data_IF_813729712461
#
_entry.id   IF_813729712461
#
_cell.length_a   1.000
_cell.length_b   1.000
_cell.length_c   1.000
_cell.angle_alpha   90.00
_cell.angle_beta   90.00
_cell.angle_gamma   90.00
#
_symmetry.space_group_name_H-M   'P 1'
#
loop_
_entity.id
_entity.type
_entity.pdbx_description
1 polymer ?
#
# COMPACT_ATOMS: atom_id res chain seq x y z
N UNK A 1 -33.59 -11.12 64.96
CA UNK A 1 -33.40 -9.70 65.25
C UNK A 1 -34.12 -9.00 63.69
N UNK A 2 -34.66 -7.97 63.47
CA UNK A 2 -35.55 -8.12 61.71
C UNK A 2 -35.21 -7.09 61.10
N UNK A 3 -36.19 -6.92 60.19
CA UNK A 3 -35.44 -6.55 58.74
C UNK A 3 -35.69 -5.05 58.24
N UNK A 4 -35.23 -4.92 57.18
CA UNK A 4 -35.93 -3.48 56.18
C UNK A 4 -35.57 -4.09 54.68
N UNK A 5 -36.50 -4.05 54.11
CA UNK A 5 -37.36 -3.54 53.14
C UNK A 5 -36.38 -2.56 52.01
N UNK A 6 -37.27 -3.29 50.48
CA UNK A 6 -37.56 -2.86 49.30
C UNK A 6 -38.19 -1.36 49.12
N UNK A 7 -37.52 -0.87 48.68
CA UNK A 7 -37.83 0.70 47.51
C UNK A 7 -37.80 0.61 46.35
N UNK A 8 -38.31 0.50 45.55
CA UNK A 8 -38.08 1.08 43.95
C UNK A 8 -37.87 2.36 43.93
N UNK A 9 -37.13 3.06 42.50
CA UNK A 9 -37.44 3.52 41.73
C UNK A 9 -36.31 3.92 41.33
N UNK A 10 -36.48 3.73 39.48
CA UNK A 10 -36.08 5.13 38.94
C UNK A 10 -34.88 5.23 38.01
N UNK A 11 -34.94 5.34 36.98
CA UNK A 11 -34.07 6.08 36.10
C UNK A 11 -32.57 5.77 35.24
N UNK A 12 -32.93 6.06 33.96
CA UNK A 12 -31.84 6.24 33.20
C UNK A 12 -30.45 4.83 33.08
N UNK A 13 -30.79 3.52 32.61
CA UNK A 13 -29.83 3.44 32.20
C UNK A 13 -29.79 3.64 30.65
N UNK A 14 -29.28 5.03 30.35
CA UNK A 14 -29.06 6.00 29.19
C UNK A 14 -28.23 4.59 28.53
N UNK A 15 -28.81 4.24 27.30
CA UNK A 15 -27.69 3.47 26.32
C UNK A 15 -25.98 4.52 26.59
N UNK A 16 -25.34 3.85 27.41
CA UNK A 16 -23.55 3.81 26.65
C UNK A 16 -23.89 3.38 25.51
N UNK A 17 -23.87 3.97 24.21
CA UNK A 17 -23.19 3.51 23.10
C UNK A 17 -22.15 3.73 23.42
N UNK A 18 -21.13 2.77 23.74
CA UNK A 18 -19.46 2.08 23.90
C UNK A 18 -19.08 2.89 22.60
N UNK A 19 -18.92 4.48 23.10
CA UNK A 19 -18.20 5.20 22.00
C UNK A 19 -17.00 4.73 21.59
N UNK A 20 -17.20 3.79 20.56
CA UNK A 20 -16.22 3.48 19.85
C UNK A 20 -14.82 4.81 19.56
N UNK A 21 -13.94 4.11 20.92
CA UNK A 21 -12.89 5.34 20.96
C UNK A 21 -12.30 5.01 19.45
N UNK A 22 -11.95 6.31 18.52
CA UNK A 22 -11.15 6.02 17.28
C UNK A 22 -9.91 5.80 18.34
N UNK A 23 -9.23 4.33 17.36
CA UNK A 23 -8.16 3.95 17.89
C UNK A 23 -6.64 5.31 17.37
N UNK A 24 -6.04 5.49 18.14
CA UNK A 24 -5.17 6.57 18.22
C UNK A 24 -3.55 6.29 17.19
N UNK A 25 -4.02 7.04 16.27
CA UNK A 25 -2.63 6.90 14.94
C UNK A 25 -1.84 6.89 15.65
N UNK A 26 -0.52 6.77 15.66
CA UNK A 26 0.70 7.22 16.58
C UNK A 26 1.83 6.81 14.95
N UNK A 27 2.24 8.20 14.45
CA UNK A 27 3.60 8.48 12.98
C UNK A 27 4.25 8.21 13.79
N UNK A 28 5.48 7.36 12.93
CA UNK A 28 6.85 7.06 12.67
C UNK A 28 7.60 7.71 11.67
N UNK A 29 8.89 7.99 12.33
CA UNK A 29 9.96 7.78 11.33
C UNK A 29 10.54 7.05 10.57
N UNK A 30 11.36 6.63 9.24
CA UNK A 30 11.38 6.11 8.68
C UNK A 30 12.98 6.37 8.21
N UNK A 31 14.02 5.31 7.65
CA UNK A 31 14.86 5.47 6.89
C UNK A 31 14.20 4.98 5.75
N UNK A 32 14.91 5.82 4.18
CA UNK A 32 14.45 4.77 2.90
C UNK A 32 15.98 4.22 2.64
N UNK A 33 15.28 3.24 2.43
CA UNK A 33 16.74 2.03 2.09
C UNK A 33 16.87 1.83 0.85
N UNK A 34 16.04 1.58 0.28
CA UNK A 34 15.80 1.95 -1.43
C UNK A 34 14.26 2.22 -1.91
N UNK A 35 14.49 2.79 -2.97
CA UNK A 35 13.23 3.19 -3.99
C UNK A 35 13.43 2.88 -5.48
N UNK A 36 13.74 2.03 -6.07
CA UNK A 36 14.04 1.91 -7.42
C UNK A 36 13.42 2.13 -8.42
N UNK A 37 13.55 2.04 -9.84
CA UNK A 37 12.96 2.28 -10.41
C UNK A 37 12.34 1.02 -11.39
N UNK A 38 10.70 0.41 -11.43
CA UNK A 38 10.64 -0.77 -11.96
C UNK A 38 10.41 -0.31 -13.25
N UNK A 39 10.91 -1.26 -14.41
CA UNK A 39 10.67 -1.00 -16.00
C UNK A 39 10.41 -1.72 -16.56
N UNK A 40 9.19 -1.19 -17.38
CA UNK A 40 8.60 -2.03 -18.45
C UNK A 40 9.65 -2.02 -19.91
N UNK A 41 9.58 -2.70 -20.92
CA UNK A 41 9.79 -2.13 -21.97
C UNK A 41 8.44 -3.15 -22.90
N UNK A 42 7.79 -2.24 -23.58
CA UNK A 42 7.21 -2.66 -24.63
C UNK A 42 7.34 -2.97 -26.16
N UNK A 43 6.43 -3.75 -26.58
CA UNK A 43 6.76 -4.22 -28.11
C UNK A 43 7.07 -3.21 -29.01
N UNK A 44 6.88 -2.03 -28.68
CA UNK A 44 6.87 -1.25 -29.83
C UNK A 44 8.16 -0.31 -29.46
N UNK A 45 8.96 -0.36 -28.07
CA UNK A 45 9.97 -0.23 -28.02
C UNK A 45 9.71 1.33 -27.33
N UNK A 46 9.06 1.26 -26.50
CA UNK A 46 8.20 2.47 -25.55
C UNK A 46 8.48 1.42 -24.03
N UNK A 47 9.25 2.16 -23.69
CA UNK A 47 9.53 2.11 -22.07
C UNK A 47 8.26 2.75 -20.61
N UNK A 48 7.62 2.02 -19.98
CA UNK A 48 7.24 2.48 -18.58
C UNK A 48 7.90 2.38 -17.47
N UNK A 49 8.14 3.27 -16.80
CA UNK A 49 9.01 3.47 -15.83
C UNK A 49 8.35 4.11 -14.53
N UNK A 50 7.63 3.15 -12.96
CA UNK A 50 6.95 3.86 -12.35
C UNK A 50 8.05 3.35 -10.85
N UNK A 51 7.70 4.08 -9.97
CA UNK A 51 8.31 4.58 -8.28
C UNK A 51 7.44 4.86 -7.90
N UNK A 52 7.74 3.89 -6.67
CA UNK A 52 6.90 4.36 -5.15
C UNK A 52 7.56 4.77 -4.03
N UNK A 53 7.33 5.36 -3.18
CA UNK A 53 7.66 6.82 -2.56
C UNK A 53 6.81 6.74 -1.46
N UNK A 54 7.04 5.96 -0.28
CA UNK A 54 6.78 6.46 0.94
C UNK A 54 6.54 7.41 1.50
N UNK A 55 5.35 8.07 1.75
CA UNK A 55 5.11 9.77 2.48
C UNK A 55 5.40 9.97 4.33
N UNK A 56 4.57 8.77 4.44
CA UNK A 56 3.86 8.85 6.10
C UNK A 56 3.68 7.40 6.01
N UNK A 57 4.55 7.46 7.42
CA UNK A 57 3.63 5.83 7.82
C UNK A 57 3.29 6.27 9.50
N UNK A 58 2.48 5.28 10.04
CA UNK A 58 1.82 5.16 11.31
C UNK A 58 1.42 4.03 11.84
N UNK A 59 1.24 4.02 13.09
CA UNK A 59 0.34 2.29 13.39
C UNK A 59 -0.88 2.73 14.47
N UNK A 60 -1.49 1.88 14.97
CA UNK A 60 -2.12 1.54 15.63
C UNK A 60 -2.16 0.44 16.53
N UNK A 61 -2.58 0.82 17.75
CA UNK A 61 -2.76 -0.32 18.30
C UNK A 61 -4.62 -0.71 18.86
N UNK A 62 -4.80 -1.98 18.59
CA UNK A 62 -6.16 -2.37 18.82
C UNK A 62 -6.28 -3.75 19.38
N UNK A 63 -6.49 -3.62 20.43
CA UNK A 63 -6.68 -5.03 21.17
C UNK A 63 -5.37 -5.73 21.72
N UNK A 64 -4.11 -4.82 21.78
CA UNK A 64 -2.76 -5.18 22.13
C UNK A 64 -1.78 -5.60 21.24
N UNK A 65 -3.01 -5.78 20.06
CA UNK A 65 -1.88 -5.81 18.36
C UNK A 65 -1.99 -4.26 17.58
N UNK A 66 -0.60 -4.45 17.53
CA UNK A 66 -0.49 -3.32 16.75
C UNK A 66 -0.45 -3.37 14.97
N UNK A 67 -0.77 -2.47 14.33
CA UNK A 67 -1.49 -2.25 12.87
C UNK A 67 -0.84 -1.42 12.22
N UNK A 68 0.24 -1.21 11.13
CA UNK A 68 1.16 -0.89 10.53
C UNK A 68 -0.30 -0.06 8.94
N UNK A 69 0.42 1.19 8.67
CA UNK A 69 -0.73 1.86 7.38
C UNK A 69 0.46 2.90 7.04
N UNK A 70 0.95 3.22 5.67
CA UNK A 70 1.56 3.79 5.24
C UNK A 70 0.57 4.73 4.04
N UNK A 71 0.99 6.00 3.63
CA UNK A 71 1.19 6.60 2.28
C UNK A 71 1.66 6.43 1.58
N UNK A 72 1.45 6.51 0.30
CA UNK A 72 2.40 6.96 -0.50
C UNK A 72 2.39 7.14 -2.21
N UNK A 73 3.19 7.68 -2.47
CA UNK A 73 3.19 8.79 -3.87
C UNK A 73 3.86 7.89 -4.94
N UNK A 74 2.74 8.26 -6.03
CA UNK A 74 3.39 7.07 -7.24
C UNK A 74 3.88 8.24 -8.32
N UNK A 75 4.98 8.13 -9.03
CA UNK A 75 5.54 8.06 -9.88
C UNK A 75 5.71 7.57 -11.19
N UNK A 76 5.25 7.72 -12.18
CA UNK A 76 4.86 7.03 -13.38
C UNK A 76 5.35 7.89 -14.68
N UNK A 77 6.39 7.20 -15.31
CA UNK A 77 7.05 7.73 -16.47
C UNK A 77 6.74 6.74 -17.48
N UNK A 78 6.04 7.46 -19.09
CA UNK A 78 5.98 6.60 -19.94
C UNK A 78 7.21 7.92 -21.43
N UNK A 79 7.93 6.48 -21.53
CA UNK A 79 9.61 6.66 -22.72
C UNK A 79 8.62 6.74 -23.60
N UNK A 80 7.81 7.13 -24.66
CA UNK A 80 7.32 6.72 -26.37
C UNK A 80 8.93 6.81 -26.62
N UNK A 81 8.87 5.72 -27.71
CA UNK A 81 9.53 5.30 -28.62
C UNK A 81 9.65 6.31 -30.18
N UNK A 82 10.52 6.41 -30.29
CA UNK A 82 10.59 7.70 -31.38
C UNK A 82 9.46 7.36 -32.54
N UNK A 83 9.59 5.98 -33.15
CA UNK A 83 8.60 5.22 -33.99
C UNK A 83 6.95 5.58 -33.38
N UNK A 84 6.85 5.74 -32.47
CA UNK A 84 5.37 5.76 -31.75
C UNK A 84 4.83 7.56 -31.79
N UNK A 85 6.41 8.48 -31.70
CA UNK A 85 5.85 9.87 -31.74
C UNK A 85 4.57 10.21 -32.95
N UNK A 86 3.39 10.95 -33.12
CA UNK A 86 2.99 11.45 -34.10
C UNK A 86 2.38 12.66 -34.12
N UNK A 87 1.60 13.30 -34.65
CA UNK A 87 0.66 14.78 -34.46
C UNK A 87 0.84 14.80 -32.98
N UNK A 88 1.32 16.23 -32.51
CA UNK A 88 1.30 16.53 -31.36
C UNK A 88 -0.20 16.96 -31.12
N UNK A 89 -0.58 16.97 -30.03
CA UNK A 89 -2.16 17.49 -29.93
C UNK A 89 -2.50 17.78 -27.70
N UNK A 90 -2.84 18.65 -28.09
CA UNK A 90 -3.30 19.66 -26.83
C UNK A 90 -4.30 19.22 -26.42
N UNK A 91 -5.40 18.67 -27.06
CA UNK A 91 -6.89 17.87 -26.03
C UNK A 91 -6.55 17.17 -25.12
N UNK A 92 -7.27 18.09 -23.93
CA UNK A 92 -7.55 17.03 -22.94
C UNK A 92 -8.73 15.89 -23.07
N UNK A 93 -8.29 14.84 -22.49
CA UNK A 93 -9.20 13.82 -22.82
C UNK A 93 -9.17 12.73 -21.09
N UNK A 94 -11.13 12.77 -21.24
CA UNK A 94 -11.09 12.28 -19.96
C UNK A 94 -10.56 10.22 -20.60
N UNK A 95 -10.71 9.71 -18.92
CA UNK A 95 -10.36 8.47 -19.26
C UNK A 95 -10.79 7.54 -20.18
N UNK A 96 -12.52 7.67 -19.88
CA UNK A 96 -13.87 7.12 -20.96
C UNK A 96 -12.92 7.22 -22.46
N UNK A 97 -12.98 8.46 -22.66
CA UNK A 97 -12.49 8.73 -24.02
C UNK A 97 -11.17 7.79 -24.29
N UNK A 98 -10.54 7.91 -23.61
CA UNK A 98 -9.20 7.09 -23.97
C UNK A 98 -9.57 6.00 -24.41
N UNK A 99 -9.82 5.34 -23.04
CA UNK A 99 -10.78 3.80 -23.18
C UNK A 99 -10.94 3.65 -24.28
N UNK A 100 -12.49 4.19 -24.91
CA UNK A 100 -13.12 4.01 -26.14
C UNK A 100 -12.18 4.19 -27.28
N UNK A 101 -10.97 4.80 -27.33
CA UNK A 101 -10.28 4.74 -28.47
C UNK A 101 -8.76 3.75 -28.33
N UNK A 102 -9.01 2.67 -27.89
CA UNK A 102 -7.66 1.75 -27.30
C UNK A 102 -7.50 1.26 -29.05
N UNK A 103 -6.36 1.22 -29.38
CA UNK A 103 -5.39 1.11 -30.34
C UNK A 103 -5.25 -0.80 -30.37
N UNK A 104 -4.26 -0.90 -29.38
CA UNK A 104 -4.37 -2.29 -29.05
C UNK A 104 -4.51 -2.69 -27.53
N UNK A 105 -4.99 -3.11 -27.18
CA UNK A 105 -5.56 -4.23 -25.57
C UNK A 105 -4.67 -5.09 -24.90
N UNK A 106 -4.29 -4.42 -23.92
CA UNK A 106 -2.93 -5.61 -23.67
C UNK A 106 -1.77 -5.95 -24.33
N UNK A 107 -1.42 -4.89 -24.73
CA UNK A 107 0.08 -4.73 -25.38
C UNK A 107 0.74 -5.44 -24.60
N UNK A 108 2.05 -6.66 -25.07
CA UNK A 108 2.86 -7.26 -24.91
C UNK A 108 4.31 -6.35 -24.09
N UNK A 109 4.77 -7.38 -23.36
CA UNK A 109 6.05 -6.45 -22.92
C UNK A 109 6.84 -7.25 -21.59
N UNK A 110 8.12 -6.93 -21.67
CA UNK A 110 9.39 -7.70 -20.93
C UNK A 110 9.23 -6.63 -19.79
N UNK A 111 9.86 -7.42 -18.54
CA UNK A 111 10.08 -6.99 -16.97
C UNK A 111 11.74 -6.59 -17.53
N UNK A 112 12.03 -5.43 -17.04
CA UNK A 112 13.62 -5.23 -17.50
C UNK A 112 13.98 -5.20 -16.13
N UNK A 113 13.09 -4.17 -15.38
CA UNK A 113 13.29 -4.32 -13.39
C UNK A 113 12.33 -4.51 -12.93
N UNK A 114 12.20 -5.19 -11.88
CA UNK A 114 11.13 -5.28 -10.82
C UNK A 114 11.67 -5.71 -9.12
N UNK A 115 12.17 -4.42 -8.69
CA UNK A 115 12.72 -4.69 -7.61
C UNK A 115 11.79 -4.02 -6.39
N UNK A 116 11.50 -4.22 -4.82
CA UNK A 116 10.75 -3.66 -4.33
C UNK A 116 11.38 -3.10 -3.87
N UNK A 117 10.49 -1.54 -3.49
CA UNK A 117 10.75 -0.22 -2.80
C UNK A 117 11.01 -0.59 -0.87
N UNK A 118 12.24 -0.16 -0.59
CA UNK A 118 12.40 -0.56 0.72
C UNK A 118 12.77 0.35 1.88
N UNK A 119 12.32 0.34 2.67
CA UNK A 119 12.33 1.15 3.95
C UNK A 119 12.57 0.95 5.53
N UNK A 120 13.37 1.29 6.27
CA UNK A 120 13.47 0.70 8.11
C UNK A 120 12.78 1.61 8.87
N UNK A 121 11.75 1.14 9.65
CA UNK A 121 11.21 1.68 10.57
C UNK A 121 12.74 1.91 11.98
N UNK A 122 11.70 3.20 12.77
CA UNK A 122 12.33 3.02 14.20
C UNK A 122 12.90 1.56 15.09
N UNK A 123 11.91 0.91 15.29
CA UNK A 123 11.23 -0.84 15.83
C UNK A 123 12.35 -1.38 14.95
N UNK A 124 12.80 -1.04 13.63
CA UNK A 124 13.82 -1.79 13.34
C UNK A 124 12.73 -3.06 12.20
N UNK A 125 11.48 -2.40 12.06
CA UNK A 125 10.67 -3.32 11.10
C UNK A 125 10.89 -2.45 9.58
N UNK A 126 11.11 -3.60 8.75
CA UNK A 126 11.54 -3.56 7.42
C UNK A 126 10.51 -3.35 6.48
N UNK A 127 10.04 -2.57 5.54
CA UNK A 127 8.65 -2.49 5.07
C UNK A 127 9.20 -2.39 3.34
N UNK A 128 8.49 -3.53 2.95
CA UNK A 128 8.92 -3.95 1.11
C UNK A 128 7.47 -3.29 0.32
N UNK A 129 7.67 -2.82 -0.63
CA UNK A 129 6.49 -2.32 -1.49
C UNK A 129 6.70 -2.44 -2.70
N UNK A 130 5.54 -3.93 -3.23
CA UNK A 130 6.38 -4.42 -4.23
C UNK A 130 5.16 -3.56 -5.51
N UNK A 131 5.27 -3.57 -6.33
CA UNK A 131 4.83 -2.77 -7.59
C UNK A 131 4.53 -3.85 -8.98
N UNK A 132 3.74 -4.54 -9.35
CA UNK A 132 3.51 -5.11 -10.50
C UNK A 132 2.49 -4.61 -11.47
N UNK A 133 2.60 -4.29 -12.55
CA UNK A 133 2.07 -4.00 -14.19
C UNK A 133 1.06 -4.69 -14.68
N UNK A 134 -0.38 -5.05 -14.19
CA UNK A 134 -0.98 -6.00 -14.52
C UNK A 134 -1.76 -5.98 -16.09
N UNK A 135 -1.82 -4.49 -16.49
CA UNK A 135 -2.46 -4.10 -17.65
C UNK A 135 -1.97 -2.99 -18.74
N UNK A 136 -1.65 -2.84 -19.99
CA UNK A 136 -1.01 -1.69 -20.31
C UNK A 136 -1.68 -1.53 -21.60
N UNK A 137 -2.15 -0.37 -22.21
CA UNK A 137 -3.48 -0.75 -23.48
C UNK A 137 -2.70 1.09 -23.99
N UNK A 138 -2.55 0.65 -25.34
CA UNK A 138 -2.39 2.06 -26.38
C UNK A 138 -3.38 2.12 -27.14
N UNK A 139 -3.53 3.73 -26.82
CA UNK A 139 -4.82 4.52 -27.57
C UNK A 139 -3.95 4.95 -28.60
N UNK A 140 -5.39 5.43 -29.51
CA UNK A 140 -5.10 6.09 -30.94
C UNK A 140 -4.77 7.83 -30.71
N UNK A 141 -4.21 8.12 -29.68
CA UNK A 141 -4.33 9.32 -29.01
C UNK A 141 -2.60 9.90 -28.57
N UNK A 142 -2.07 11.32 -29.33
CA UNK A 142 -0.68 11.62 -29.13
C UNK A 142 -1.04 12.79 -27.87
N UNK A 143 -0.12 13.29 -26.93
CA UNK A 143 -0.62 14.11 -26.13
C UNK A 143 0.11 15.39 -26.87
N UNK A 144 0.30 16.56 -25.82
CA UNK A 144 1.23 17.32 -26.31
C UNK A 144 2.68 18.06 -26.77
N UNK A 145 3.41 16.96 -26.44
CA UNK A 145 4.55 16.73 -27.19
C UNK A 145 4.55 15.26 -28.33
N UNK A 146 3.59 15.11 -28.71
CA UNK A 146 3.33 14.02 -29.93
C UNK A 146 3.67 12.66 -29.52
N UNK A 147 3.74 12.36 -28.02
CA UNK A 147 3.97 10.93 -27.53
C UNK A 147 2.62 10.48 -27.66
N UNK A 148 2.92 9.18 -27.63
CA UNK A 148 1.51 7.87 -27.60
C UNK A 148 1.12 7.88 -26.61
N UNK A 149 -0.27 8.01 -26.20
CA UNK A 149 -0.52 7.99 -24.78
C UNK A 149 -1.35 6.40 -24.64
N UNK A 150 -0.57 6.39 -23.64
CA UNK A 150 -0.99 4.81 -22.58
C UNK A 150 -1.77 4.80 -21.87
N UNK A 151 -2.87 3.52 -21.54
CA UNK A 151 -3.47 3.83 -20.14
C UNK A 151 -3.16 2.25 -19.67
N UNK A 152 -2.54 2.03 -18.60
CA UNK A 152 -2.28 0.73 -17.62
C UNK A 152 -2.68 1.03 -16.03
N UNK A 153 -2.80 0.07 -15.65
CA UNK A 153 -3.07 -0.62 -14.46
C UNK A 153 -1.91 -1.30 -13.73
N UNK A 154 -1.74 -1.04 -12.29
CA UNK A 154 -0.30 -1.49 -11.36
C UNK A 154 -1.12 -1.55 -10.42
N UNK A 155 -0.74 -3.00 -9.66
CA UNK A 155 -1.09 -3.73 -8.29
C UNK A 155 -0.11 -3.39 -7.36
N UNK A 156 -0.49 -2.58 -6.37
CA UNK A 156 0.28 -2.63 -4.87
C UNK A 156 0.42 -3.50 -4.06
N UNK A 157 1.77 -3.70 -3.49
CA UNK A 157 1.47 -5.10 -2.16
C UNK A 157 2.28 -4.38 -1.23
N UNK A 158 2.26 -4.95 0.02
CA UNK A 158 3.56 -4.43 0.90
C UNK A 158 3.21 -6.12 2.07
N UNK A 159 5.14 -5.50 2.33
CA UNK A 159 5.02 -6.69 3.24
C UNK A 159 6.09 -6.08 4.17
N UNK A 160 5.65 -6.11 6.02
CA UNK A 160 6.48 -5.83 6.78
C UNK A 160 6.82 -6.71 7.35
N UNK A 161 7.68 -6.46 7.98
CA UNK A 161 9.34 -8.03 8.79
C UNK A 161 9.43 -6.92 9.89
N UNK A 162 9.30 -7.65 10.36
CA UNK A 162 9.22 -7.01 12.26
C UNK A 162 10.55 -7.93 12.79
N UNK A 163 11.36 -7.50 13.50
CA UNK A 163 12.42 -8.14 13.65
C UNK A 163 11.67 -9.02 15.27
N UNK A 164 11.95 -10.16 15.51
CA UNK A 164 11.46 -10.99 16.73
C UNK A 164 11.55 -9.87 17.74
N UNK A 165 10.32 -10.05 18.59
CA UNK A 165 10.50 -9.56 20.21
C UNK A 165 11.49 -9.96 20.67
N UNK A 166 12.65 -9.40 20.91
CA UNK A 166 13.59 -9.45 21.50
C UNK A 166 13.03 -9.93 23.09
N UNK A 167 13.52 -11.30 23.99
CA UNK A 167 13.48 -11.46 25.31
C UNK A 167 13.36 -10.54 25.87
N UNK A 168 12.33 -10.11 26.69
CA UNK A 168 11.61 -9.09 27.51
C UNK A 168 12.80 -8.73 28.18
N UNK A 169 13.74 -8.24 28.55
CA UNK A 169 14.81 -7.99 29.40
C UNK A 169 14.68 -7.66 31.03
N UNK A 170 13.45 -7.83 31.84
CA UNK A 170 12.69 -7.62 32.73
C UNK A 170 12.78 -9.20 33.37
N UNK A 171 12.35 -9.98 32.38
CA UNK A 171 11.75 -11.67 33.18
C UNK A 171 12.33 -12.73 31.97
N UNK A 172 13.46 -12.01 30.89
CA UNK A 172 14.14 -13.45 30.31
C UNK A 172 13.86 -14.81 29.35
N UNK A 173 12.23 -14.96 29.26
CA UNK A 173 11.24 -15.89 29.14
C UNK A 173 11.05 -15.85 27.57
N UNK A 174 11.55 -16.67 27.17
CA UNK A 174 11.28 -16.96 25.64
C UNK A 174 10.28 -17.60 25.40
N UNK A 175 8.97 -16.77 24.89
CA UNK A 175 7.58 -17.50 24.55
C UNK A 175 7.32 -18.29 23.55
N UNK A 176 8.68 -19.05 23.26
CA UNK A 176 8.98 -20.42 22.14
C UNK A 176 8.30 -21.45 22.14
N UNK A 177 8.03 -21.93 23.63
CA UNK A 177 7.46 -22.84 23.85
C UNK A 177 6.17 -23.28 25.21
N UNK A 178 5.32 -23.36 24.27
CA UNK A 178 3.64 -24.06 25.40
C UNK A 178 3.16 -25.06 24.97
N UNK A 179 4.21 -26.16 24.65
CA UNK A 179 3.46 -27.27 24.27
C UNK A 179 2.94 -28.26 25.15
N UNK A 180 1.86 -28.09 26.07
CA UNK A 180 1.36 -28.83 26.97
C UNK A 180 1.21 -30.41 26.45
N UNK A 181 1.95 -31.28 27.18
CA UNK A 181 1.38 -32.88 27.18
C UNK A 181 0.49 -32.93 28.11
N UNK A 182 -0.54 -32.95 27.57
CA UNK A 182 -1.46 -34.21 28.70
C UNK A 182 -1.12 -35.33 28.75
N UNK A 183 -0.54 -36.64 30.07
CA UNK A 183 -0.93 -37.32 30.15
C UNK A 183 -2.38 -38.21 30.60
N UNK A 184 -2.68 -38.76 29.42
CA UNK A 184 -3.77 -40.38 30.07
C UNK A 184 -3.28 -41.27 29.93
#
# INVERSE_FOLDING_TARGET
MGPCRSILDGYYTSGRRCGRLAAKKTYEDFEIVKEPWTVYLLDDGTKLKTRTTMNTMWYVIKGGTQSHTYESQETNIVLCHPSMQGRKDTTVRAKEQLEKNTEIEDCRYEVISEEPTEYLMEDGTKVFIYRKLCKISRTRYNDRHGNRIYLYSIDESSKFDSPPLGTCPTCGHDHSHDHSHDPQ
#
